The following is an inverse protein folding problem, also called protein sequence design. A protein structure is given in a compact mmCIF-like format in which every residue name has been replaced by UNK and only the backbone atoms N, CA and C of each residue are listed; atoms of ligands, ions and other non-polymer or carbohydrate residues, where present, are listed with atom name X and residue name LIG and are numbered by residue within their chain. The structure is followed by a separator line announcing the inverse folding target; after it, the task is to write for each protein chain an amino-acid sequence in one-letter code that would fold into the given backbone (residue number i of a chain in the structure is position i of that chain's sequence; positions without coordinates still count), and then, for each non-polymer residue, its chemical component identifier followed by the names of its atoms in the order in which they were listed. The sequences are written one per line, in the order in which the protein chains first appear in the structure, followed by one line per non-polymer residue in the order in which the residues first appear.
data_IF_627149452582
#
_entry.id   IF_627149452582
#
_cell.length_a   1.000
_cell.length_b   1.000
_cell.length_c   1.000
_cell.angle_alpha   90.00
_cell.angle_beta   90.00
_cell.angle_gamma   90.00
#
_symmetry.space_group_name_H-M   'P 1'
#
loop_
_entity.id
_entity.type
_entity.pdbx_description
1 polymer ?
#
# COMPACT_ATOMS: atom_id res chain seq x y z
N UNK A 1 12.86 0.97 -17.97
CA UNK A 1 13.06 1.33 -16.75
C UNK A 1 15.20 0.79 -16.90
N UNK A 2 16.31 1.26 -16.70
CA UNK A 2 17.12 0.57 -17.93
C UNK A 2 18.41 0.10 -16.75
N UNK A 3 19.48 -0.71 -17.25
CA UNK A 3 20.41 -1.19 -16.11
C UNK A 3 21.15 0.04 -15.44
N UNK A 4 21.45 0.80 -16.24
CA UNK A 4 21.86 2.29 -15.61
C UNK A 4 21.23 2.63 -14.48
N UNK A 5 20.17 2.97 -14.98
CA UNK A 5 18.99 3.46 -13.70
C UNK A 5 18.77 2.52 -13.04
N UNK A 6 18.83 1.52 -12.51
CA UNK A 6 18.66 0.78 -11.16
C UNK A 6 20.14 0.55 -10.52
N UNK A 7 21.24 1.11 -11.22
CA UNK A 7 22.51 1.22 -10.43
C UNK A 7 22.48 2.90 -9.79
N UNK A 8 22.25 3.74 -10.29
CA UNK A 8 21.58 4.63 -9.31
C UNK A 8 20.72 4.39 -7.99
N UNK A 9 19.99 3.75 -8.07
CA UNK A 9 18.94 3.38 -6.91
C UNK A 9 20.16 2.55 -5.80
N UNK A 10 20.91 1.72 -6.56
CA UNK A 10 21.57 0.52 -5.57
C UNK A 10 22.64 1.95 -4.40
N UNK A 11 23.43 2.91 -5.41
CA UNK A 11 24.16 3.76 -5.19
C UNK A 11 23.85 4.61 -4.25
N UNK A 12 22.94 5.48 -4.39
CA UNK A 12 22.49 6.85 -3.99
C UNK A 12 21.48 6.95 -3.34
N UNK A 13 21.59 7.16 -1.94
CA UNK A 13 20.78 6.97 -0.63
C UNK A 13 20.12 9.23 -1.40
N UNK A 14 20.56 9.92 -1.60
CA UNK A 14 20.26 10.91 -1.75
C UNK A 14 18.66 11.17 -2.59
N UNK A 15 18.60 10.62 -3.24
CA UNK A 15 17.41 10.86 -4.48
C UNK A 15 16.22 10.04 -3.90
N UNK A 16 16.27 9.28 -2.90
CA UNK A 16 15.04 8.22 -2.62
C UNK A 16 14.02 8.84 -1.65
N UNK A 17 12.60 9.61 -2.34
CA UNK A 17 11.64 9.82 -1.72
C UNK A 17 11.41 9.75 -0.25
N UNK A 18 11.50 10.85 0.49
CA UNK A 18 11.53 10.77 1.93
C UNK A 18 10.15 10.77 2.80
N UNK A 19 9.54 9.82 2.31
CA UNK A 19 7.51 10.13 2.39
C UNK A 19 7.09 9.49 3.92
N UNK A 20 8.18 8.64 4.46
CA UNK A 20 8.17 8.45 6.09
C UNK A 20 8.35 8.59 6.92
N UNK A 21 9.18 10.07 6.60
CA UNK A 21 9.80 10.96 7.72
C UNK A 21 9.25 11.37 8.74
N UNK A 22 8.35 11.85 8.10
CA UNK A 22 7.26 13.00 9.05
C UNK A 22 6.07 11.94 9.80
N UNK A 23 5.90 11.04 9.55
CA UNK A 23 5.33 9.32 10.24
C UNK A 23 5.61 9.56 11.65
N UNK A 24 4.58 9.16 12.72
CA UNK A 24 5.20 8.72 13.62
C UNK A 24 5.65 6.75 13.55
N UNK A 25 5.95 6.39 14.69
CA UNK A 25 6.01 4.83 14.23
C UNK A 25 4.47 3.94 13.93
N UNK A 26 3.69 4.55 14.39
CA UNK A 26 2.18 3.93 14.57
C UNK A 26 1.63 4.02 12.88
N UNK A 27 1.86 5.55 12.50
CA UNK A 27 1.51 5.26 10.85
C UNK A 27 2.04 4.57 9.98
N UNK A 28 3.96 4.49 10.07
CA UNK A 28 4.61 3.32 9.47
C UNK A 28 3.90 2.62 9.43
N UNK A 29 3.38 2.18 10.66
CA UNK A 29 2.48 0.36 10.56
C UNK A 29 1.34 0.65 9.80
N UNK A 30 0.31 1.79 9.81
CA UNK A 30 -0.78 1.69 9.17
C UNK A 30 -0.13 1.26 7.39
N UNK A 31 0.56 2.41 7.32
CA UNK A 31 1.23 2.84 5.80
C UNK A 31 1.52 1.02 5.53
N UNK A 32 2.36 0.78 5.75
CA UNK A 32 3.11 -0.67 5.68
C UNK A 32 1.73 -1.56 5.72
N UNK A 33 0.63 -1.33 6.18
CA UNK A 33 0.05 -2.46 6.71
C UNK A 33 -0.43 -2.57 5.23
N UNK A 34 -1.23 -1.22 4.48
CA UNK A 34 -1.82 -0.91 3.74
C UNK A 34 -1.29 -1.54 2.38
N UNK A 35 0.16 -1.08 2.61
CA UNK A 35 0.57 -1.51 0.75
C UNK A 35 1.07 -3.08 1.16
N UNK A 36 1.01 -3.51 1.80
CA UNK A 36 1.21 -5.18 2.43
C UNK A 36 -0.12 -5.73 2.06
N UNK A 37 -1.25 -5.23 2.33
CA UNK A 37 -2.77 -5.79 1.75
C UNK A 37 -3.17 -5.83 0.52
N UNK A 38 -2.83 -5.07 -0.08
CA UNK A 38 -2.77 -4.66 -2.00
C UNK A 38 -1.84 -5.80 -1.81
N UNK A 39 -0.63 -5.53 -2.37
CA UNK A 39 0.69 -6.28 -3.02
C UNK A 39 1.63 -7.07 -2.44
N UNK A 40 1.29 -7.12 -0.88
CA UNK A 40 2.12 -7.74 -0.04
C UNK A 40 2.13 -9.51 -0.32
N UNK A 41 2.94 -10.53 -0.43
CA UNK A 41 2.08 -11.94 0.46
C UNK A 41 2.84 -12.65 1.11
N UNK A 42 2.67 -13.32 1.74
CA UNK A 42 3.43 -14.81 2.83
C UNK A 42 3.26 -15.83 2.29
N UNK A 43 4.49 -16.39 2.07
CA UNK A 43 5.17 -18.07 2.05
C UNK A 43 5.82 -18.62 2.68
N UNK A 44 6.08 -19.98 2.89
CA UNK A 44 6.23 -20.27 3.99
C UNK A 44 7.61 -20.05 4.57
N UNK A 45 8.30 -19.54 3.77
CA UNK A 45 9.69 -18.67 4.58
C UNK A 45 10.06 -17.04 4.49
N UNK A 46 9.00 -16.50 3.55
CA UNK A 46 9.25 -15.30 3.49
C UNK A 46 8.13 -14.17 3.45
N UNK A 47 8.04 -12.67 4.04
CA UNK A 47 6.67 -11.92 3.39
C UNK A 47 7.65 -11.44 2.48
N UNK A 48 6.72 -10.74 1.15
CA UNK A 48 7.35 -10.48 0.12
C UNK A 48 6.42 -9.09 -0.30
N UNK A 49 6.47 -8.13 -0.55
CA UNK A 49 5.78 -7.12 -1.67
C UNK A 49 6.32 -7.24 -3.11
N UNK A 50 5.20 -6.76 -3.89
CA UNK A 50 5.56 -7.17 -5.29
C UNK A 50 5.48 -5.49 -5.81
N UNK A 51 6.29 -5.15 -6.31
CA UNK A 51 6.25 -4.03 -7.11
C UNK A 51 6.40 -3.93 -8.55
N UNK A 52 5.67 -2.88 -9.50
CA UNK A 52 5.93 -2.76 -10.93
C UNK A 52 7.60 -2.18 -10.52
N UNK A 53 8.31 -2.26 -11.90
CA UNK A 53 9.19 -1.53 -12.37
C UNK A 53 9.23 -0.18 -12.44
N UNK A 54 8.17 0.48 -12.86
CA UNK A 54 8.34 2.14 -12.26
C UNK A 54 7.96 2.27 -10.81
N UNK A 55 7.40 1.56 -10.07
CA UNK A 55 7.54 1.66 -8.53
C UNK A 55 8.99 1.36 -7.95
N UNK A 56 10.09 0.87 -8.67
CA UNK A 56 11.41 0.21 -7.81
C UNK A 56 11.59 1.71 -7.16
N UNK A 57 11.97 2.38 -7.41
CA UNK A 57 12.35 3.21 -6.35
C UNK A 57 11.26 3.87 -5.02
N UNK A 58 10.33 3.40 -4.87
CA UNK A 58 9.36 3.20 -3.66
C UNK A 58 9.90 1.70 -3.01
N UNK A 59 10.04 0.75 -4.02
CA UNK A 59 10.53 -0.45 -3.15
C UNK A 59 11.79 -0.32 -2.46
N UNK A 60 12.87 0.02 -3.22
CA UNK A 60 14.20 0.08 -2.97
C UNK A 60 14.57 1.61 -1.50
N UNK A 61 13.83 2.25 -1.78
CA UNK A 61 13.10 3.07 -0.27
C UNK A 61 12.82 2.62 0.59
N UNK A 62 11.75 1.59 0.76
CA UNK A 62 11.08 1.21 1.53
C UNK A 62 12.21 -0.37 2.41
N UNK A 63 12.34 -0.77 1.62
CA UNK A 63 13.55 -1.57 2.05
C UNK A 63 15.20 -1.13 2.78
N UNK A 64 15.47 0.18 2.46
CA UNK A 64 16.54 0.51 3.05
C UNK A 64 16.14 1.59 4.12
N UNK A 65 14.68 2.12 4.03
CA UNK A 65 14.43 2.56 5.26
C UNK A 65 14.17 2.12 6.44
N UNK A 66 13.14 0.80 6.57
CA UNK A 66 13.02 -0.24 6.95
C UNK A 66 14.62 -0.91 7.69
N UNK A 67 15.64 -1.10 6.89
CA UNK A 67 16.83 -1.86 7.06
C UNK A 67 16.31 -3.35 7.18
N UNK A 68 15.19 -3.83 6.69
CA UNK A 68 14.79 -5.20 6.41
C UNK A 68 14.92 -5.93 4.90
N UNK A 69 14.71 -7.07 4.87
CA UNK A 69 14.71 -7.71 3.83
C UNK A 69 15.93 -7.18 2.36
N UNK A 70 15.62 -7.87 1.16
CA UNK A 70 16.25 -6.95 0.71
C UNK A 70 15.50 -7.11 -1.04
N UNK A 71 16.22 -6.07 -1.82
CA UNK A 71 15.18 -6.52 -3.13
C UNK A 71 16.05 -7.51 -4.40
N UNK A 72 14.80 -7.80 -4.83
CA UNK A 72 14.99 -9.26 -5.53
C UNK A 72 14.35 -8.41 -7.04
N UNK A 73 15.19 -9.12 -8.24
CA UNK A 73 14.35 -8.77 -10.00
C UNK A 73 14.21 -9.75 -10.74
N UNK A 74 12.44 -9.32 -10.85
CA UNK A 74 11.91 -10.96 -11.99
C UNK A 74 11.94 -10.03 -13.09
N UNK A 75 12.54 -10.84 -14.36
CA UNK A 75 12.27 -11.56 -15.75
C UNK A 75 10.87 -11.48 -16.20
N UNK A 76 10.61 -11.11 -17.26
CA UNK A 76 9.98 -11.94 -17.84
C UNK A 76 10.12 -13.50 -18.34
N UNK A 77 9.60 -14.04 -19.63
CA UNK A 77 9.53 -15.06 -20.30
C UNK A 77 11.16 -14.99 -21.68
N UNK A 78 10.77 -13.42 -21.91
CA UNK A 78 11.38 -12.98 -22.95
C UNK A 78 12.81 -12.19 -21.95
N UNK A 79 12.78 -12.13 -21.18
CA UNK A 79 14.14 -11.75 -20.07
C UNK A 79 14.53 -10.35 -19.84
N UNK A 80 12.91 -9.90 -20.43
CA UNK A 80 12.64 -8.37 -19.49
C UNK A 80 12.30 -8.18 -18.47
N UNK A 81 12.82 -7.32 -17.74
CA UNK A 81 12.73 -6.99 -16.26
C UNK A 81 11.45 -6.50 -16.33
N UNK A 82 10.51 -6.69 -15.18
CA UNK A 82 9.16 -6.36 -15.19
C UNK A 82 8.42 -5.97 -13.63
N UNK A 83 9.34 -7.13 -12.59
CA UNK A 83 8.64 -7.40 -11.76
C UNK A 83 10.23 -6.83 -10.43
N UNK A 84 9.91 -5.51 -9.53
CA UNK A 84 10.49 -5.54 -8.36
C UNK A 84 10.03 -5.97 -7.50
N UNK A 85 10.62 -6.99 -6.16
CA UNK A 85 10.31 -7.85 -4.89
C UNK A 85 11.04 -6.88 -3.65
N UNK A 86 10.81 -6.84 -3.13
CA UNK A 86 10.87 -6.87 -1.71
C UNK A 86 10.66 -7.98 -0.50
N UNK A 87 11.49 -8.82 -0.82
CA UNK A 87 11.68 -10.09 0.35
C UNK A 87 12.16 -9.92 2.22
N UNK A 88 11.51 -10.45 2.72
CA UNK A 88 11.84 -10.29 3.70
C UNK A 88 12.19 -11.77 4.66
N UNK A 89 12.66 -12.03 4.66
CA UNK A 89 13.40 -13.74 4.99
C UNK A 89 14.16 -13.95 6.31
N UNK A 90 14.60 -12.78 6.79
CA UNK A 90 15.67 -13.51 8.10
C UNK A 90 14.40 -13.35 9.49
N UNK A 91 14.63 -14.25 10.17
CA UNK A 91 13.63 -14.59 10.97
C UNK A 91 13.38 -12.98 12.10
N UNK A 92 14.53 -12.34 12.61
CA UNK A 92 14.22 -11.18 13.30
C UNK A 92 13.97 -9.70 12.37
N UNK A 93 13.86 -10.05 11.17
CA UNK A 93 13.19 -8.82 10.19
C UNK A 93 11.72 -9.36 9.91
N UNK A 94 10.93 -10.11 10.19
CA UNK A 94 9.93 -10.70 9.73
C UNK A 94 9.33 -10.39 11.04
N UNK A 95 9.94 -10.56 12.07
CA UNK A 95 9.64 -10.00 13.68
C UNK A 95 9.36 -8.62 13.87
N UNK A 96 9.95 -8.28 13.52
CA UNK A 96 10.29 -6.20 13.01
C UNK A 96 8.76 -6.23 12.63
N UNK A 97 8.78 -6.43 10.66
CA UNK A 97 7.54 -6.17 9.81
C UNK A 97 6.25 -7.19 11.17
N UNK A 98 6.19 -7.66 11.66
CA UNK A 98 4.95 -8.52 12.08
C UNK A 98 4.57 -7.67 12.88
N UNK A 99 5.35 -6.82 13.74
CA UNK A 99 4.93 -5.83 15.05
C UNK A 99 4.19 -4.11 14.24
N UNK A 100 5.20 -4.05 13.61
CA UNK A 100 4.54 -2.67 12.01
C UNK A 100 2.95 -3.47 11.95
N UNK A 101 2.69 -4.44 11.41
CA UNK A 101 1.35 -4.65 10.95
C UNK A 101 0.33 -5.07 11.99
N UNK A 102 1.02 -5.47 13.24
CA UNK A 102 -0.01 -6.37 14.23
C UNK A 102 -1.08 -5.20 14.62
N UNK A 103 -2.26 -5.24 14.61
CA UNK A 103 -3.70 -4.71 14.86
C UNK A 103 -4.19 -4.16 13.76
N UNK A 104 -3.14 -3.63 12.54
CA UNK A 104 -3.50 -2.79 11.34
C UNK A 104 -3.85 -3.49 9.93
N UNK A 105 -4.10 -5.22 9.93
CA UNK A 105 -4.85 -5.68 8.70
C UNK A 105 -6.45 -5.23 8.99
N UNK A 106 -6.93 -4.52 7.93
CA UNK A 106 -8.47 -4.51 7.80
C UNK A 106 -9.06 -5.94 6.96
N UNK A 107 -7.88 -7.10 6.46
CA UNK A 107 -8.48 -8.08 5.65
C UNK A 107 -8.17 -9.63 6.28
N UNK A 108 -8.62 -10.62 6.59
CA UNK A 108 -7.85 -11.74 6.78
C UNK A 108 -7.10 -12.69 5.69
N UNK A 109 -7.22 -11.86 4.09
CA UNK A 109 -5.74 -12.46 3.04
C UNK A 109 -4.48 -12.83 4.05
N UNK A 110 -4.06 -11.94 4.27
CA UNK A 110 -2.44 -11.66 5.22
C UNK A 110 -2.36 -12.75 6.46
N UNK A 111 -3.34 -12.31 7.34
CA UNK A 111 -3.40 -13.16 8.81
C UNK A 111 -3.65 -14.29 8.58
N UNK A 112 -4.74 -15.09 7.32
CA UNK A 112 -5.05 -16.32 6.87
C UNK A 112 -3.49 -16.94 6.64
N UNK A 113 -2.92 -16.09 5.30
CA UNK A 113 -1.12 -16.91 4.95
C UNK A 113 -0.46 -17.06 6.15
N UNK A 114 0.04 -15.57 7.01
CA UNK A 114 0.24 -16.37 8.09
C UNK A 114 0.35 -17.61 9.19
N UNK A 115 -0.93 -18.05 9.51
CA UNK A 115 -1.31 -18.97 10.38
C UNK A 115 -1.19 -20.39 9.56
N UNK A 116 -1.48 -20.28 7.83
CA UNK A 116 -1.57 -20.95 7.40
C UNK A 116 0.29 -21.68 7.27
N UNK A 117 1.07 -20.53 7.69
CA UNK A 117 2.71 -20.93 7.37
C UNK A 117 3.11 -21.01 8.53
N UNK A 118 2.47 -21.35 9.81
CA UNK A 118 3.46 -21.56 10.86
C UNK A 118 3.98 -20.24 11.46
N UNK A 119 3.86 -18.93 11.30
CA UNK A 119 4.35 -17.54 11.53
C UNK A 119 4.66 -17.48 12.65
N UNK A 120 2.79 -17.41 13.54
CA UNK A 120 2.81 -17.49 15.27
C UNK A 120 3.79 -18.45 16.15
N UNK A 121 3.80 -19.74 15.41
CA UNK A 121 5.11 -20.42 16.05
C UNK A 121 6.62 -20.12 16.36
N UNK A 122 6.79 -19.54 14.61
CA UNK A 122 8.07 -19.50 14.30
C UNK A 122 8.33 -18.29 15.33
N UNK A 123 7.57 -17.35 14.73
CA UNK A 123 7.84 -15.71 15.43
C UNK A 123 7.30 -15.70 16.71
N UNK A 124 6.83 -16.67 17.31
CA UNK A 124 6.67 -16.52 18.71
C UNK A 124 5.35 -15.27 19.16
N UNK A 125 4.52 -14.98 17.86
CA UNK A 125 3.59 -13.88 17.78
C UNK A 125 3.00 -13.88 17.06
N UNK A 126 1.44 -13.69 18.42
CA UNK A 126 -0.02 -13.47 17.58
C UNK A 126 -0.08 -12.43 17.28
N UNK A 127 -0.50 -12.86 15.67
CA UNK A 127 -1.05 -11.86 14.81
C UNK A 127 -2.40 -11.44 15.20
N UNK A 128 -3.11 -10.45 15.97
CA UNK A 128 -4.35 -9.66 15.90
C UNK A 128 -4.75 -10.06 14.60
N UNK A 129 -6.46 -10.71 14.72
CA UNK A 129 -7.15 -10.82 14.00
C UNK A 129 -7.64 -9.80 12.82
N UNK A 130 -7.89 -9.42 11.95
CA UNK A 130 -8.55 -8.34 11.61
C UNK A 130 -9.53 -7.32 12.09
N UNK A 131 -9.10 -6.35 11.85
CA UNK A 131 -9.82 -4.87 12.90
C UNK A 131 -10.44 -3.85 12.25
N UNK A 132 -11.52 -3.74 12.64
CA UNK A 132 -12.04 -2.34 11.71
C UNK A 132 -11.54 -1.30 12.39
N UNK A 133 -11.49 -0.43 11.67
CA UNK A 133 -10.66 1.08 11.96
C UNK A 133 -10.79 2.03 10.55
N UNK A 134 -10.88 3.73 11.21
CA UNK A 134 -11.39 4.55 9.96
C UNK A 134 -10.15 4.91 9.32
N UNK A 135 -10.30 4.27 7.85
CA UNK A 135 -8.53 4.40 6.94
C UNK A 135 -8.41 5.87 6.51
N UNK A 136 -9.44 6.70 6.86
CA UNK A 136 -9.21 8.37 7.00
C UNK A 136 -8.42 9.16 7.95
N UNK A 137 -8.21 8.30 9.02
CA UNK A 137 -7.97 8.80 10.47
C UNK A 137 -6.21 8.16 9.95
N UNK A 138 -5.60 7.14 9.49
CA UNK A 138 -4.40 6.99 9.57
C UNK A 138 -3.89 6.70 8.10
N UNK A 139 -2.67 6.54 7.51
CA UNK A 139 -1.93 6.23 6.63
C UNK A 139 -2.19 4.78 6.04
N UNK A 140 -3.08 4.09 6.43
CA UNK A 140 -3.21 2.74 5.71
C UNK A 140 -3.55 2.80 4.37
N UNK A 141 -4.81 3.50 3.80
CA UNK A 141 -5.77 3.88 2.90
C UNK A 141 -4.39 4.90 1.46
N UNK A 142 -3.48 5.39 2.19
CA UNK A 142 -2.26 5.93 1.49
C UNK A 142 -1.14 4.75 0.84
N UNK A 143 -0.86 3.65 1.87
CA UNK A 143 -0.05 2.37 1.35
C UNK A 143 -0.89 1.66 0.35
N UNK A 144 -2.44 1.50 0.89
CA UNK A 144 -2.68 0.69 -0.19
C UNK A 144 -3.36 1.18 -1.53
N UNK A 145 -3.14 2.69 -1.49
CA UNK A 145 -3.50 3.24 -3.10
C UNK A 145 -2.11 2.67 -3.86
N UNK A 146 -1.24 3.16 -3.05
CA UNK A 146 0.43 2.67 -3.62
C UNK A 146 0.03 1.57 -4.28
N UNK A 147 -0.32 0.28 -3.84
CA UNK A 147 -0.60 -1.12 -4.23
C UNK A 147 -1.49 -0.87 -5.16
N UNK A 148 -2.94 -0.87 -4.85
CA UNK A 148 -4.24 -1.38 -5.98
C UNK A 148 -4.66 0.19 -6.35
N UNK A 149 -4.45 0.99 -6.24
CA UNK A 149 -5.08 2.66 -6.65
C UNK A 149 -4.52 3.25 -7.55
N UNK A 150 -5.41 3.35 -8.41
CA UNK A 150 -5.53 4.18 -9.83
C UNK A 150 -6.00 6.34 -9.70
N UNK A 151 -5.56 6.98 -10.61
CA UNK A 151 -5.96 8.08 -10.43
C UNK A 151 -5.86 8.28 -12.08
N UNK A 152 -6.72 8.67 -12.48
CA UNK A 152 -7.01 9.14 -13.89
C UNK A 152 -7.19 10.31 -14.27
N UNK A 153 -7.08 10.87 -15.25
CA UNK A 153 -7.53 12.22 -16.44
C UNK A 153 -8.01 11.57 -17.54
N UNK A 154 -9.15 12.24 -18.04
CA UNK A 154 -9.46 12.22 -19.99
C UNK A 154 -10.23 13.17 -19.96
N UNK A 155 -10.05 14.03 -21.33
CA UNK A 155 -11.32 14.62 -21.79
C UNK A 155 -12.45 13.62 -22.25
N UNK A 156 -13.58 14.15 -21.04
CA UNK A 156 -14.94 13.92 -21.91
C UNK A 156 -15.76 14.73 -23.01
N UNK A 157 -15.09 15.54 -22.91
CA UNK A 157 -15.10 16.46 -24.52
C UNK A 157 -14.22 17.63 -24.35
N UNK A 158 -14.43 18.33 -25.57
CA UNK A 158 -13.32 19.58 -25.84
C UNK A 158 -13.23 20.11 -24.82
N UNK A 159 -14.18 20.31 -23.77
CA UNK A 159 -13.54 21.35 -22.70
C UNK A 159 -13.54 20.99 -21.01
N UNK A 160 -14.43 19.62 -21.31
CA UNK A 160 -14.20 19.43 -20.18
C UNK A 160 -13.26 18.21 -20.00
N UNK A 161 -12.13 17.95 -18.52
CA UNK A 161 -11.44 17.35 -17.98
C UNK A 161 -12.71 16.30 -16.74
N UNK A 162 -12.31 15.20 -17.03
CA UNK A 162 -12.98 14.51 -15.41
C UNK A 162 -11.47 14.08 -15.12
N UNK A 163 -11.47 13.39 -13.80
CA UNK A 163 -10.68 13.13 -12.91
C UNK A 163 -11.25 12.08 -12.06
N UNK A 164 -10.66 10.79 -11.94
CA UNK A 164 -11.12 9.79 -11.15
C UNK A 164 -10.22 9.38 -10.37
N UNK A 165 -10.47 8.87 -9.69
CA UNK A 165 -9.79 7.57 -8.05
C UNK A 165 -10.61 6.52 -8.18
N UNK A 166 -10.12 5.60 -8.29
CA UNK A 166 -10.32 4.22 -8.53
C UNK A 166 -9.44 3.13 -7.64
N UNK A 167 -10.26 2.13 -6.77
CA UNK A 167 -9.88 1.33 -5.94
C UNK A 167 -10.33 -0.08 -6.49
N UNK A 168 -9.02 -0.95 -6.80
CA UNK A 168 -9.54 -2.56 -7.32
C UNK A 168 -9.71 -3.29 -6.10
N UNK A 169 -10.69 -4.37 -5.72
CA UNK A 169 -10.56 -4.74 -4.69
C UNK A 169 -11.85 -6.51 -5.33
N UNK A 170 -11.00 -7.50 -4.80
CA UNK A 170 -11.41 -9.05 -5.01
C UNK A 170 -12.97 -9.03 -3.96
N UNK A 171 -12.55 -8.80 -2.92
CA UNK A 171 -13.21 -8.99 -1.73
C UNK A 171 -14.14 -7.65 -1.54
N UNK A 172 -14.93 -7.37 -1.62
CA UNK A 172 -15.98 -6.37 -1.05
C UNK A 172 -16.06 -5.82 -0.20
N UNK A 173 -15.33 -6.32 1.04
CA UNK A 173 -15.62 -5.39 1.99
C UNK A 173 -14.79 -4.48 2.86
N UNK A 174 -14.03 -4.62 1.95
CA UNK A 174 -13.13 -3.19 1.78
C UNK A 174 -13.64 -1.87 1.18
N UNK A 175 -14.32 -2.02 0.70
CA UNK A 175 -15.33 -1.43 -0.79
C UNK A 175 -16.32 -1.03 0.02
N UNK A 176 -17.03 -2.25 1.05
CA UNK A 176 -18.37 -2.04 1.26
C UNK A 176 -18.35 -2.70 2.38
N UNK A 177 -18.86 -1.71 3.65
CA UNK A 177 -19.06 -1.85 4.75
C UNK A 177 -19.89 -3.36 5.14
N UNK A 178 -20.10 -3.99 5.81
CA UNK A 178 -21.21 -4.91 6.27
C UNK A 178 -22.14 -3.74 7.65
N UNK A 179 -23.03 -3.69 6.87
CA UNK A 179 -24.10 -2.68 8.25
C UNK A 179 -23.97 -3.08 9.43
N UNK A 180 -23.70 -2.14 10.35
CA UNK A 180 -24.14 -2.65 11.61
C UNK A 180 -25.65 -2.91 11.56
N UNK A 181 -25.90 -4.13 12.39
CA UNK A 181 -27.35 -4.67 12.07
C UNK A 181 -28.07 -3.59 12.30
N UNK A 182 -29.21 -3.05 10.79
CA UNK A 182 -30.04 -1.90 11.35
C UNK A 182 -29.91 -0.56 10.82
N UNK A 183 -28.67 0.01 9.51
CA UNK A 183 -28.57 0.67 8.36
C UNK A 183 -28.01 0.11 7.48
N UNK A 184 -28.76 0.95 6.09
CA UNK A 184 -29.06 0.18 5.29
C UNK A 184 -27.58 0.61 4.49
N UNK A 185 -26.83 0.00 3.48
CA UNK A 185 -25.51 0.17 3.33
C UNK A 185 -25.58 1.41 2.42
N UNK A 186 -26.53 1.85 1.77
CA UNK A 186 -26.41 2.90 0.96
C UNK A 186 -26.27 4.46 1.37
N UNK A 187 -26.57 4.19 2.50
CA UNK A 187 -26.61 5.88 2.84
C UNK A 187 -25.48 5.76 4.12
N UNK A 188 -24.58 5.17 4.48
CA UNK A 188 -23.05 5.29 4.63
C UNK A 188 -22.07 5.18 3.42
N UNK A 189 -22.25 4.35 2.79
CA UNK A 189 -21.40 5.25 1.13
C UNK A 189 -21.46 6.51 0.91
N UNK A 190 -22.78 7.21 0.94
CA UNK A 190 -22.88 8.15 0.28
C UNK A 190 -22.37 9.58 1.30
N UNK A 191 -22.17 9.29 2.31
CA UNK A 191 -21.39 10.02 3.82
C UNK A 191 -19.36 9.66 3.12
N UNK A 192 -19.47 8.66 3.08
CA UNK A 192 -17.48 8.00 3.44
C UNK A 192 -17.78 8.67 1.47
N UNK A 193 -18.33 8.59 0.73
CA UNK A 193 -17.94 8.96 -1.01
C UNK A 193 -17.99 10.68 -0.99
N UNK A 194 -19.20 11.30 -0.16
CA UNK A 194 -18.84 13.13 0.09
C UNK A 194 -18.01 13.60 0.60
N UNK A 195 -17.48 12.65 1.95
CA UNK A 195 -16.25 13.50 2.37
C UNK A 195 -15.41 13.22 1.76
N UNK A 196 -14.66 11.84 0.95
CA UNK A 196 -13.85 11.94 -0.19
C UNK A 196 -13.90 13.25 -1.43
N UNK A 197 -15.20 13.31 -1.94
CA UNK A 197 -15.63 13.97 -3.40
C UNK A 197 -15.13 15.53 -2.75
N UNK A 198 -15.46 15.72 -1.37
CA UNK A 198 -15.32 17.39 -0.66
C UNK A 198 -13.73 17.07 -0.73
N UNK A 199 -12.95 16.22 -0.05
CA UNK A 199 -11.39 16.25 0.13
C UNK A 199 -10.83 16.66 -0.98
N UNK A 200 -11.36 15.72 -2.22
CA UNK A 200 -10.90 15.77 -3.82
C UNK A 200 -10.87 17.42 -3.91
N UNK A 201 -12.33 17.65 -4.01
CA UNK A 201 -12.61 18.90 -4.79
C UNK A 201 -11.82 20.10 -3.67
N UNK A 202 -11.35 19.95 -2.00
CA UNK A 202 -10.54 20.85 -1.60
C UNK A 202 -9.02 20.82 -2.52
N UNK A 203 -8.35 19.36 -2.53
CA UNK A 203 -7.54 19.34 -2.86
C UNK A 203 -7.48 19.56 -4.61
N UNK A 204 -8.79 19.77 -5.44
CA UNK A 204 -8.62 19.73 -6.71
C UNK A 204 -8.69 22.06 -6.85
N UNK A 205 -9.41 22.23 -5.92
CA UNK A 205 -9.78 23.83 -5.92
C UNK A 205 -8.07 24.28 -5.17
N UNK A 206 -7.24 23.65 -4.53
CA UNK A 206 -5.81 24.08 -4.34
C UNK A 206 -5.02 24.37 -5.48
N UNK A 207 -5.15 23.25 -6.09
CA UNK A 207 -4.13 22.74 -7.36
C UNK A 207 -4.52 23.82 -8.26
N UNK A 208 -6.30 24.32 -8.61
CA UNK A 208 -6.69 25.56 -9.52
C UNK A 208 -6.00 26.50 -9.11
N UNK A 209 -5.94 27.07 -7.71
CA UNK A 209 -5.46 28.27 -7.55
C UNK A 209 -3.57 28.64 -7.86
N UNK A 210 -3.21 27.08 -7.63
CA UNK A 210 -1.94 27.31 -7.68
C UNK A 210 -1.28 26.95 -9.10
N UNK A 211 -2.16 26.99 -10.20
CA UNK A 211 -2.02 27.04 -11.68
C UNK A 211 -2.49 28.54 -12.19
N UNK A 212 -3.16 29.65 -11.50
CA UNK A 212 -3.10 31.21 -12.04
C UNK A 212 -1.75 31.52 -11.40
N UNK A 213 -0.79 31.52 -12.56
CA UNK A 213 0.46 32.04 -12.13
C UNK A 213 1.02 32.16 -13.53
#
# INVERSE_FOLDING_TARGET
MDKYSMKLYKDNNNNLPKMLEDFTEEEKGYYLSGLFEGDGNIYTRTFSIVFSIEDAPLAHYLCQYFKMGYIDYKNNSKKELTVVKWNIMKESEQRIFTNYINGKLLTYKRYDQYYKYNFDKKLNILLMKSMEFNVLLNPWLMGFTDADGYFYSALSNKLTIVMKYELSQKESYILVRPAPAGRTPKEMLLKNMVILVQYMKEILNTVTMTMFI
#
